data_IF_469126896203
#
_entry.id   IF_469126896203
#
_cell.length_a   1.000
_cell.length_b   1.000
_cell.length_c   1.000
_cell.angle_alpha   90.00
_cell.angle_beta   90.00
_cell.angle_gamma   90.00
#
_symmetry.space_group_name_H-M   'P 1'
#
loop_
_entity.id
_entity.type
_entity.pdbx_description
1 polymer ?
#
# COMPACT_ATOMS: atom_id res chain seq x y z
N UNK A 1 13.60 14.33 -30.40
CA UNK A 1 14.38 13.29 -28.83
C UNK A 1 13.55 12.30 -28.84
N UNK A 2 14.89 11.03 -28.89
CA UNK A 2 14.05 10.04 -28.73
C UNK A 2 14.15 9.28 -27.65
N UNK A 3 13.81 8.20 -27.07
CA UNK A 3 13.41 7.29 -26.21
C UNK A 3 14.89 6.72 -25.24
N UNK A 4 15.85 6.43 -25.98
CA UNK A 4 17.46 6.71 -25.82
C UNK A 4 18.29 7.94 -25.11
N UNK A 5 17.95 9.04 -25.89
CA UNK A 5 18.29 10.25 -25.07
C UNK A 5 17.65 10.79 -23.65
N UNK A 6 16.32 10.39 -23.91
CA UNK A 6 15.24 10.37 -22.47
C UNK A 6 16.44 9.80 -21.49
N UNK A 7 16.18 8.52 -21.75
CA UNK A 7 17.07 7.22 -21.03
C UNK A 7 18.38 7.82 -20.12
N UNK A 8 18.92 8.71 -21.21
CA UNK A 8 20.57 8.46 -20.99
C UNK A 8 20.21 10.35 -19.88
N UNK A 9 19.15 10.98 -20.34
CA UNK A 9 19.03 12.16 -19.40
C UNK A 9 18.62 12.02 -17.83
N UNK A 10 17.99 10.46 -17.88
CA UNK A 10 17.33 9.94 -16.58
C UNK A 10 18.44 9.52 -16.08
N UNK A 11 19.24 8.16 -16.73
CA UNK A 11 20.55 8.15 -16.13
C UNK A 11 21.15 8.98 -15.65
N UNK A 12 22.06 10.39 -16.26
CA UNK A 12 22.67 11.54 -15.33
C UNK A 12 21.50 11.86 -13.91
N UNK A 13 19.92 12.46 -14.20
CA UNK A 13 19.52 12.66 -13.07
C UNK A 13 19.45 11.67 -11.69
N UNK A 14 19.76 10.37 -12.11
CA UNK A 14 19.19 9.46 -11.04
C UNK A 14 20.80 9.54 -10.41
N UNK A 15 21.96 9.71 -11.15
CA UNK A 15 23.36 9.76 -10.64
C UNK A 15 23.71 10.81 -9.42
N UNK A 16 23.22 12.04 -9.92
CA UNK A 16 22.89 13.11 -9.14
C UNK A 16 21.75 12.81 -7.90
N UNK A 17 20.91 12.43 -8.36
CA UNK A 17 20.08 12.53 -6.93
C UNK A 17 19.96 10.96 -6.29
N UNK A 18 20.98 10.21 -6.58
CA UNK A 18 20.76 8.85 -5.86
C UNK A 18 21.23 8.82 -4.48
N UNK A 19 19.95 8.17 -4.06
CA UNK A 19 19.70 8.37 -2.33
C UNK A 19 21.09 7.74 -1.83
N UNK A 20 21.82 8.47 -0.79
CA UNK A 20 23.22 7.85 0.14
C UNK A 20 22.40 6.96 1.25
N UNK A 21 20.83 6.42 1.38
CA UNK A 21 20.62 5.65 2.70
C UNK A 21 20.73 4.29 1.75
N UNK A 22 21.50 3.00 2.41
CA UNK A 22 21.97 1.84 2.54
C UNK A 22 20.79 1.17 3.23
N UNK A 23 20.24 0.15 2.65
CA UNK A 23 19.53 -0.63 3.65
C UNK A 23 20.47 -1.54 4.13
N UNK A 24 21.16 -1.34 5.55
CA UNK A 24 22.17 -2.10 6.10
C UNK A 24 21.90 -3.41 6.61
N UNK A 25 20.63 -3.57 7.46
CA UNK A 25 20.10 -4.97 7.99
C UNK A 25 18.87 -5.75 6.74
N UNK A 26 18.84 -7.09 7.17
CA UNK A 26 18.09 -8.07 6.52
C UNK A 26 16.46 -7.10 7.26
N UNK A 27 16.18 -6.87 8.40
CA UNK A 27 15.15 -6.31 8.75
C UNK A 27 14.28 -5.12 8.41
N UNK A 28 15.46 -4.26 7.75
CA UNK A 28 15.02 -3.24 6.85
C UNK A 28 14.59 -3.53 5.44
N UNK A 29 15.69 -3.92 4.95
CA UNK A 29 15.02 -4.12 3.59
C UNK A 29 13.83 -5.41 3.68
N UNK A 30 13.26 -6.30 4.48
CA UNK A 30 11.92 -6.79 4.77
C UNK A 30 11.14 -5.91 5.19
N UNK A 31 10.99 -5.02 6.17
CA UNK A 31 10.12 -4.10 5.94
C UNK A 31 9.68 -3.39 5.03
N UNK A 32 10.66 -3.01 3.87
CA UNK A 32 10.50 -2.35 2.93
C UNK A 32 10.26 -3.32 1.53
N UNK A 33 10.30 -4.32 1.58
CA UNK A 33 9.57 -5.53 0.50
C UNK A 33 8.20 -5.69 0.87
N UNK A 34 8.01 -5.75 2.29
CA UNK A 34 6.74 -5.90 2.74
C UNK A 34 5.72 -4.55 2.87
N UNK A 35 6.48 -3.22 2.57
CA UNK A 35 5.80 -2.32 2.44
C UNK A 35 5.26 -2.25 0.83
N UNK A 36 6.44 -2.41 -0.31
CA UNK A 36 5.72 -2.68 -1.56
C UNK A 36 4.85 -3.73 -1.53
N UNK A 37 4.34 -4.84 -0.55
CA UNK A 37 3.72 -5.89 -0.86
C UNK A 37 2.49 -5.17 -0.37
N UNK A 38 2.27 -4.54 0.50
CA UNK A 38 1.15 -3.53 0.77
C UNK A 38 0.25 -2.83 -0.16
N UNK A 39 1.88 -2.44 -1.06
CA UNK A 39 0.91 -0.95 -1.82
C UNK A 39 0.51 -1.93 -3.27
N UNK A 40 1.20 -2.97 -3.61
CA UNK A 40 0.24 -4.01 -4.32
C UNK A 40 -1.11 -3.94 -3.89
N UNK A 41 -1.16 -5.02 -2.76
CA UNK A 41 -2.26 -5.32 -2.18
C UNK A 41 -3.21 -4.82 -2.64
N UNK A 42 -2.90 -3.28 -2.13
CA UNK A 42 -4.07 -1.82 -2.44
C UNK A 42 -3.95 -1.39 -3.55
N UNK A 43 -3.29 -1.71 -4.43
CA UNK A 43 -3.62 -1.19 -5.77
C UNK A 43 -4.62 -2.36 -6.51
N UNK A 44 -4.68 -3.55 -5.65
CA UNK A 44 -5.63 -5.01 -6.52
C UNK A 44 -6.79 -4.81 -5.86
N UNK A 45 -6.89 -4.49 -4.97
CA UNK A 45 -7.85 -4.16 -4.24
C UNK A 45 -8.59 -2.81 -5.06
N UNK A 46 -8.15 -1.67 -5.00
CA UNK A 46 -7.94 -0.12 -5.68
C UNK A 46 -9.22 -0.66 -6.60
N UNK A 47 -8.50 -1.90 -7.80
CA UNK A 47 -8.76 -2.71 -9.11
C UNK A 47 -10.23 -3.22 -9.22
N UNK A 48 -10.32 -4.05 -8.04
CA UNK A 48 -11.70 -4.76 -7.67
C UNK A 48 -12.76 -3.72 -7.40
N UNK A 49 -12.48 -2.99 -6.49
CA UNK A 49 -13.55 -1.76 -6.30
C UNK A 49 -14.13 -0.94 -7.51
N UNK A 50 -13.42 -0.64 -8.49
CA UNK A 50 -13.31 0.25 -9.50
C UNK A 50 -14.05 -0.89 -10.45
N UNK A 51 -13.97 -2.20 -10.38
CA UNK A 51 -14.32 -3.38 -10.85
C UNK A 51 -15.90 -3.03 -10.74
N UNK A 52 -16.69 -3.59 -9.18
CA UNK A 52 -17.85 -3.18 -9.00
C UNK A 52 -18.50 -2.04 -9.38
N UNK A 53 -17.87 -1.03 -9.00
CA UNK A 53 -18.46 0.79 -9.13
C UNK A 53 -18.76 0.42 -10.94
N UNK A 54 -18.25 -0.41 -11.77
CA UNK A 54 -18.14 -0.29 -12.97
C UNK A 54 -17.81 0.82 -13.75
N UNK A 55 -16.38 1.04 -13.17
CA UNK A 55 -15.73 2.27 -13.59
C UNK A 55 -14.75 1.88 -14.45
N UNK A 56 -14.29 0.20 -14.74
CA UNK A 56 -13.54 -0.16 -15.41
C UNK A 56 -13.49 -0.02 -17.20
N UNK A 57 -12.88 -0.27 -18.10
CA UNK A 57 -12.85 -0.76 -19.45
C UNK A 57 -13.84 -1.86 -19.46
N UNK A 58 -14.81 -1.61 -20.85
CA UNK A 58 -15.59 -2.94 -20.85
C UNK A 58 -14.90 -4.30 -20.76
N UNK A 59 -14.09 -4.58 -21.28
CA UNK A 59 -13.37 -5.60 -21.47
C UNK A 59 -12.40 -6.24 -20.14
N UNK A 60 -12.29 -5.48 -18.86
CA UNK A 60 -12.19 -5.79 -17.37
C UNK A 60 -12.72 -5.93 -16.70
N UNK A 61 -14.59 -5.85 -17.21
CA UNK A 61 -15.84 -5.72 -16.89
C UNK A 61 -16.30 -7.32 -17.19
N UNK A 62 -15.83 -7.75 -18.15
CA UNK A 62 -16.39 -9.18 -18.82
C UNK A 62 -15.56 -10.42 -17.68
N UNK A 63 -14.52 -10.23 -16.98
CA UNK A 63 -14.19 -11.34 -16.06
C UNK A 63 -13.97 -10.81 -14.74
N UNK A 64 -14.85 -9.72 -14.36
CA UNK A 64 -15.06 -9.46 -12.84
C UNK A 64 -15.58 -10.66 -12.32
N UNK A 65 -14.85 -11.17 -10.89
CA UNK A 65 -15.78 -11.85 -10.19
C UNK A 65 -16.07 -11.13 -8.52
N UNK A 66 -17.36 -11.07 -8.19
CA UNK A 66 -17.24 -10.37 -6.63
C UNK A 66 -16.43 -11.23 -5.63
N UNK A 67 -16.53 -12.15 -6.04
CA UNK A 67 -15.55 -13.24 -4.60
C UNK A 67 -13.64 -13.03 -4.39
N UNK A 68 -13.54 -12.40 -5.79
CA UNK A 68 -11.94 -11.82 -5.73
C UNK A 68 -11.97 -10.64 -4.33
N UNK A 69 -12.86 -9.44 -4.41
CA UNK A 69 -13.07 -8.52 -3.50
C UNK A 69 -12.78 -9.03 -2.03
N UNK A 70 -13.19 -9.80 -1.48
CA UNK A 70 -13.06 -10.70 -0.36
C UNK A 70 -12.11 -10.80 0.01
N UNK A 71 -10.74 -11.64 -1.09
CA UNK A 71 -9.77 -11.94 -1.23
C UNK A 71 -8.94 -10.52 -0.87
N UNK A 72 -8.82 -9.79 -1.53
CA UNK A 72 -7.99 -8.17 -1.39
C UNK A 72 -8.46 -7.61 -0.49
N UNK A 73 -9.96 -7.86 0.54
CA UNK A 73 -9.48 -7.21 1.36
C UNK A 73 -8.81 -7.97 2.61
N UNK A 74 -8.82 -9.08 2.59
CA UNK A 74 -7.97 -9.82 3.61
C UNK A 74 -6.41 -10.61 3.09
N UNK A 75 -6.03 -9.71 2.02
CA UNK A 75 -4.83 -9.74 1.55
C UNK A 75 -3.99 -8.50 2.06
N UNK A 76 -4.82 -7.42 1.74
CA UNK A 76 -4.29 -5.74 2.73
C UNK A 76 -4.30 -5.89 3.92
N UNK A 77 -5.25 -6.52 4.87
CA UNK A 77 -5.22 -7.10 6.34
C UNK A 77 -4.01 -7.66 6.71
N UNK A 78 -3.55 -8.67 5.89
CA UNK A 78 -2.78 -9.45 6.76
C UNK A 78 -1.73 -9.08 6.11
N UNK A 79 -1.22 -8.64 4.82
CA UNK A 79 -0.09 -7.76 4.68
C UNK A 79 0.67 -6.66 5.59
N UNK A 80 -0.56 -6.18 5.94
CA UNK A 80 -0.47 -5.24 7.21
C UNK A 80 -0.21 -5.77 8.23
N UNK A 81 -0.54 -6.45 8.56
CA UNK A 81 -0.48 -7.46 9.90
C UNK A 81 0.92 -7.77 9.92
N UNK A 82 1.54 -8.41 9.04
CA UNK A 82 3.03 -9.12 8.50
C UNK A 82 4.02 -7.71 8.45
N UNK A 83 3.74 -6.37 8.15
CA UNK A 83 4.41 -5.21 8.19
C UNK A 83 4.64 -4.88 9.52
N UNK A 84 3.50 -4.74 10.43
CA UNK A 84 3.77 -4.24 11.69
C UNK A 84 4.15 -5.39 12.53
N UNK A 85 4.06 -6.71 11.99
CA UNK A 85 5.56 -7.92 12.97
C UNK A 85 7.01 -7.24 12.58
N UNK A 86 7.47 -7.44 11.19
CA UNK A 86 8.64 -6.92 11.19
C UNK A 86 8.82 -5.64 11.06
N UNK A 87 8.20 -4.57 11.87
CA UNK A 87 8.27 -3.58 12.13
C UNK A 87 8.18 -3.27 13.48
N UNK A 88 8.08 -4.07 14.07
CA UNK A 88 7.85 -4.05 15.56
C UNK A 88 6.68 -3.35 16.27
N UNK A 89 5.75 -3.36 15.60
CA UNK A 89 4.56 -2.62 16.46
C UNK A 89 3.47 -3.27 16.78
N UNK A 90 3.16 -3.17 17.88
CA UNK A 90 1.69 -3.90 18.49
C UNK A 90 0.63 -3.36 18.09
N UNK A 91 0.40 -3.74 16.96
CA UNK A 91 -1.07 -3.18 16.26
C UNK A 91 -2.18 -3.87 17.28
N UNK A 92 -2.52 -4.34 17.75
CA UNK A 92 -3.24 -4.29 18.89
C UNK A 92 -3.79 -3.47 19.65
N UNK A 93 -2.42 -3.23 20.53
CA UNK A 93 -2.61 -1.82 21.35
C UNK A 93 -2.92 -0.92 20.52
N UNK A 94 -2.34 -0.43 19.08
CA UNK A 94 -2.47 0.57 18.65
C UNK A 94 -3.81 0.80 17.77
N UNK A 95 -4.51 0.20 17.30
CA UNK A 95 -6.09 0.01 16.87
C UNK A 95 -6.54 0.16 18.51
N UNK A 96 -6.54 -0.39 19.44
CA UNK A 96 -7.13 -0.16 20.61
C UNK A 96 -7.50 1.33 21.21
N UNK A 97 -6.01 1.57 21.25
CA UNK A 97 -5.39 3.25 21.65
C UNK A 97 -6.25 4.53 20.93
N UNK A 98 -6.20 4.25 18.94
CA UNK A 98 -6.67 5.03 17.91
C UNK A 98 -8.14 4.81 18.35
N UNK A 99 -9.04 3.90 18.14
CA UNK A 99 -10.02 3.81 18.76
C UNK A 99 -10.50 4.73 19.81
N UNK A 100 -10.22 4.31 20.70
CA UNK A 100 -10.51 5.48 22.06
C UNK A 100 -10.22 7.09 22.00
N UNK A 101 -9.30 7.76 21.40
CA UNK A 101 -9.23 8.46 20.45
C UNK A 101 -10.12 8.97 19.39
N UNK A 102 -10.54 8.41 19.11
CA UNK A 102 -11.74 8.74 17.77
C UNK A 102 -13.40 8.88 18.57
N UNK A 103 -13.43 7.81 19.83
CA UNK A 103 -14.31 8.11 20.46
C UNK A 103 -14.44 9.17 21.03
N UNK A 104 -13.64 9.41 21.75
CA UNK A 104 -13.64 10.63 22.48
C UNK A 104 -13.77 11.85 21.34
N UNK A 105 -12.95 12.35 20.06
CA UNK A 105 -13.07 13.23 19.49
C UNK A 105 -14.77 13.22 18.77
N UNK A 106 -15.21 12.53 18.50
CA UNK A 106 -16.68 12.31 18.39
C UNK A 106 -17.48 12.87 19.44
N UNK A 107 -16.99 12.41 20.66
CA UNK A 107 -17.57 13.25 22.21
C UNK A 107 -17.99 14.53 22.22
N UNK A 108 -16.92 15.06 21.56
CA UNK A 108 -16.60 16.52 22.13
C UNK A 108 -16.96 17.49 20.83
N UNK A 109 -17.09 17.14 19.90
CA UNK A 109 -18.03 17.51 18.06
C UNK A 109 -19.58 17.26 18.13
N UNK A 110 -19.85 16.26 19.58
CA UNK A 110 -21.61 16.48 20.03
C UNK A 110 -21.75 17.31 20.57
N UNK A 111 -20.77 17.69 21.34
CA UNK A 111 -21.60 18.67 22.56
C UNK A 111 -21.43 20.42 22.07
#
# INVERSE_FOLDING_TARGET
MNLKNLQEKARILNEQTNPRYKLYTPAEKEILTKTVKLNEEVGELCNDILGILKLQRRAKLEHFDKRNMYQEFADVILTTLQLATVAGVDIERAISDKLKTIGERNKKEKR
#
